data_IF_861425562731
#
_entry.id   IF_861425562731
#
_cell.length_a   1.000
_cell.length_b   1.000
_cell.length_c   1.000
_cell.angle_alpha   90.00
_cell.angle_beta   90.00
_cell.angle_gamma   90.00
#
_symmetry.space_group_name_H-M   'P 1'
#
loop_
_entity.id
_entity.type
_entity.pdbx_description
1 polymer ?
#
# COMPACT_ATOMS: atom_id res chain seq x y z
N UNK A 1 9.79 3.23 -4.28
CA UNK A 1 9.13 2.10 -3.66
C UNK A 1 9.40 1.11 -4.79
N UNK A 2 9.49 -0.57 -4.88
CA UNK A 2 9.56 -1.21 -5.65
C UNK A 2 8.69 -2.30 -5.38
N UNK A 3 8.43 -2.70 -6.77
CA UNK A 3 7.53 -3.87 -7.14
C UNK A 3 8.17 -5.50 -7.43
N UNK A 4 8.18 -6.01 -6.67
CA UNK A 4 8.67 -7.52 -6.63
C UNK A 4 7.66 -8.48 -7.54
N UNK A 5 7.68 -9.33 -8.48
CA UNK A 5 6.69 -10.58 -8.66
C UNK A 5 7.62 -11.87 -8.29
N UNK A 6 6.45 -12.15 -7.66
CA UNK A 6 6.71 -13.71 -7.20
C UNK A 6 5.53 -14.49 -7.00
N UNK A 7 6.32 -15.68 -8.35
CA UNK A 7 4.63 -16.77 -8.73
C UNK A 7 3.50 -16.04 -9.67
N UNK A 8 3.47 -14.66 -9.72
CA UNK A 8 2.90 -13.34 -10.75
C UNK A 8 1.88 -12.98 -9.82
N UNK A 9 2.35 -12.65 -8.52
CA UNK A 9 1.93 -11.91 -7.43
C UNK A 9 2.70 -10.54 -7.08
N UNK A 10 2.24 -9.54 -7.25
CA UNK A 10 3.16 -8.43 -7.55
C UNK A 10 3.04 -7.52 -5.75
N UNK A 11 3.94 -8.09 -5.52
CA UNK A 11 4.86 -7.31 -3.64
C UNK A 11 4.88 -6.19 -3.84
N UNK A 12 4.88 -5.47 -3.36
CA UNK A 12 5.00 -4.06 -3.50
C UNK A 12 5.85 -3.96 -2.00
N UNK A 13 7.00 -3.61 -2.29
CA UNK A 13 8.17 -3.15 -1.30
C UNK A 13 8.68 -1.81 -1.16
N UNK A 14 7.86 -1.18 0.01
CA UNK A 14 8.49 0.00 0.84
C UNK A 14 10.05 -0.04 0.51
N UNK A 15 10.75 0.85 -0.03
CA UNK A 15 12.53 0.78 0.37
C UNK A 15 12.56 2.35 1.70
N UNK A 16 13.88 2.40 1.94
CA UNK A 16 14.16 3.53 2.72
C UNK A 16 14.04 4.68 2.39
N UNK A 17 13.91 4.84 1.18
CA UNK A 17 13.40 6.17 0.53
C UNK A 17 12.09 6.61 0.29
N UNK A 18 11.06 5.34 0.61
CA UNK A 18 9.35 5.10 0.62
C UNK A 18 9.06 6.14 1.83
N UNK A 19 8.47 7.25 2.17
CA UNK A 19 7.67 7.87 3.18
C UNK A 19 6.62 7.37 3.75
N UNK A 20 6.23 6.29 4.66
CA UNK A 20 5.01 5.84 5.17
C UNK A 20 4.81 6.00 6.76
N UNK A 21 4.10 7.41 6.79
CA UNK A 21 3.25 7.74 8.14
C UNK A 21 3.35 6.55 9.25
N UNK A 22 2.99 7.24 10.29
CA UNK A 22 3.08 6.29 11.84
C UNK A 22 1.53 6.14 11.42
N UNK A 23 0.96 4.66 12.29
CA UNK A 23 -0.57 4.69 12.54
C UNK A 23 -1.11 5.68 13.38
N UNK A 24 -2.02 6.46 12.73
CA UNK A 24 -2.90 7.53 13.67
C UNK A 24 -3.55 6.93 14.99
N UNK A 25 -4.03 5.63 14.91
CA UNK A 25 -4.78 5.41 15.72
C UNK A 25 -4.10 4.96 16.86
N UNK A 26 -2.77 4.35 16.66
CA UNK A 26 -2.09 3.43 17.76
C UNK A 26 -0.72 4.34 17.85
N UNK A 27 -0.44 4.94 17.03
CA UNK A 27 1.39 5.48 16.81
C UNK A 27 2.04 4.21 16.36
N UNK A 28 2.13 2.77 16.00
CA UNK A 28 3.04 2.00 15.41
C UNK A 28 3.40 2.21 13.96
N UNK A 29 4.70 2.05 13.72
CA UNK A 29 5.79 2.27 12.39
C UNK A 29 5.34 0.64 12.10
N UNK A 30 4.47 -0.50 12.22
CA UNK A 30 4.67 -1.20 11.70
C UNK A 30 3.61 -1.08 10.61
N UNK A 31 3.79 -0.57 9.50
CA UNK A 31 2.86 -0.41 8.12
C UNK A 31 2.83 -1.75 7.05
N UNK A 32 2.16 -2.28 6.76
CA UNK A 32 2.03 -3.23 5.52
C UNK A 32 1.22 -2.60 4.37
N UNK A 33 1.59 -2.69 3.16
CA UNK A 33 1.22 -2.81 2.35
C UNK A 33 0.99 -4.19 1.47
N UNK A 34 -0.80 -4.25 1.60
CA UNK A 34 -1.41 -5.59 0.59
C UNK A 34 -2.08 -5.38 -0.54
N UNK A 35 -2.10 -6.36 -1.37
CA UNK A 35 -2.68 -6.57 -2.67
C UNK A 35 -3.31 -7.78 -2.36
N UNK A 36 -4.85 -7.75 -3.54
CA UNK A 36 -5.19 -8.91 -3.79
C UNK A 36 -4.37 -9.33 -5.33
N UNK A 37 -4.65 -10.86 -5.92
CA UNK A 37 -3.96 -10.91 -7.27
C UNK A 37 -4.45 -9.89 -8.33
N UNK A 38 -4.89 -8.85 -8.29
CA UNK A 38 -5.13 -7.59 -8.94
C UNK A 38 -4.56 -6.37 -8.60
N UNK A 39 -4.39 -5.43 -8.98
CA UNK A 39 -4.06 -4.14 -8.79
C UNK A 39 -5.08 -3.56 -7.78
N UNK A 40 -5.63 -4.28 -6.82
CA UNK A 40 -6.35 -3.60 -5.47
C UNK A 40 -5.63 -3.37 -4.34
N UNK A 41 -5.09 -2.63 -4.37
CA UNK A 41 -4.31 -2.32 -2.88
C UNK A 41 -4.56 -1.75 -1.39
N UNK A 42 -4.16 -1.72 -0.15
CA UNK A 42 -4.52 -1.20 0.89
C UNK A 42 -3.58 -0.95 1.80
N UNK A 43 -3.30 0.06 2.56
CA UNK A 43 -2.46 -0.46 3.56
C UNK A 43 -3.25 -0.32 5.09
N UNK A 44 -2.41 -1.37 5.56
CA UNK A 44 -3.24 -2.47 7.28
C UNK A 44 -1.93 -2.05 8.09
N UNK A 45 -2.15 -1.00 9.47
CA UNK A 45 -1.33 -1.18 10.67
C UNK A 45 -1.19 -2.64 11.02
N UNK A 46 -0.05 -3.24 11.27
CA UNK A 46 0.40 -4.91 11.88
C UNK A 46 -0.89 -4.96 13.20
N UNK A 47 -0.20 -3.65 13.92
CA UNK A 47 -1.01 -3.58 15.87
C UNK A 47 -2.11 -3.53 15.69
N UNK A 48 -3.03 -2.30 15.43
CA UNK A 48 -4.55 -2.44 15.36
C UNK A 48 -5.21 -2.65 14.41
N UNK A 49 -4.76 -3.13 13.63
CA UNK A 49 -5.87 -3.67 12.28
C UNK A 49 -6.30 -2.01 11.63
N UNK A 50 -6.21 -1.13 11.54
CA UNK A 50 -6.15 -0.04 10.91
C UNK A 50 -6.00 -0.05 9.37
N UNK A 51 -6.97 0.07 8.53
CA UNK A 51 -6.74 -0.21 7.46
C UNK A 51 -7.33 0.88 6.19
N UNK A 52 -6.78 1.23 5.08
CA UNK A 52 -7.23 2.16 4.07
C UNK A 52 -7.11 1.63 2.88
N UNK A 53 -8.07 1.41 2.65
CA UNK A 53 -7.99 0.93 0.86
C UNK A 53 -8.26 1.97 0.01
N UNK A 54 -7.36 1.63 -1.40
CA UNK A 54 -7.64 2.70 -2.39
C UNK A 54 -9.12 1.69 -3.56
N UNK A 55 -9.65 2.81 -4.54
CA UNK A 55 -10.25 2.24 -5.07
C UNK A 55 -9.55 1.84 -6.39
N UNK A 56 -9.69 0.49 -6.93
CA UNK A 56 -8.85 0.10 -7.94
C UNK A 56 -9.44 0.66 -8.87
N UNK A 57 -8.62 1.07 -10.19
CA UNK A 57 -9.62 1.25 -10.98
C UNK A 57 -9.74 0.22 -12.28
N UNK A 58 -10.38 -0.80 -13.18
CA UNK A 58 -10.45 -1.94 -13.88
C UNK A 58 -9.53 -1.92 -15.15
N UNK A 59 -8.63 -1.17 -14.86
CA UNK A 59 -7.74 -1.46 -16.12
C UNK A 59 -6.72 -2.46 -15.73
N UNK A 60 -6.50 -2.97 -17.30
CA UNK A 60 -5.53 -4.24 -17.34
C UNK A 60 -4.75 -4.44 -16.05
N UNK A 61 -4.33 -5.54 -15.73
CA UNK A 61 -3.18 -5.73 -14.87
C UNK A 61 -1.86 -5.79 -15.51
N UNK A 62 -1.33 -4.73 -15.20
CA UNK A 62 0.40 -4.83 -15.91
C UNK A 62 1.17 -3.95 -14.52
N UNK A 63 2.72 -4.15 -14.81
CA UNK A 63 3.41 -3.91 -13.84
C UNK A 63 3.40 -2.50 -13.51
N UNK A 64 3.00 -1.72 -14.27
CA UNK A 64 3.22 -0.24 -13.82
C UNK A 64 1.97 0.22 -13.46
N UNK A 65 0.89 -0.40 -13.45
CA UNK A 65 -0.65 -0.47 -12.80
C UNK A 65 -0.53 -0.84 -11.44
N UNK A 66 0.34 -1.91 -10.75
CA UNK A 66 -0.23 -2.20 -9.74
C UNK A 66 0.92 -1.13 -8.62
N UNK A 67 2.27 -0.80 -9.85
CA UNK A 67 2.75 0.17 -8.91
C UNK A 67 2.15 1.55 -8.44
N UNK A 68 1.20 2.09 -9.54
CA UNK A 68 0.87 3.03 -8.78
C UNK A 68 -0.30 3.38 -8.17
N UNK A 69 -1.07 2.36 -8.22
CA UNK A 69 -2.17 1.66 -6.87
C UNK A 69 -1.52 1.25 -5.82
N UNK A 70 -0.39 0.99 -5.46
CA UNK A 70 0.51 0.70 -4.12
C UNK A 70 0.90 2.04 -3.76
N UNK A 71 1.25 2.88 -4.76
CA UNK A 71 1.85 3.94 -4.09
C UNK A 71 0.57 5.08 -3.68
N UNK A 72 -0.64 4.83 -4.38
CA UNK A 72 -1.95 6.06 -3.89
C UNK A 72 -2.00 5.05 -2.65
N UNK A 73 -2.19 4.10 -2.82
CA UNK A 73 -2.61 3.45 -1.49
C UNK A 73 -1.30 4.32 -0.20
N UNK A 74 -0.41 4.37 -0.54
CA UNK A 74 0.53 4.81 0.66
C UNK A 74 0.17 6.36 0.49
N UNK A 75 -0.08 6.73 -0.29
CA UNK A 75 -0.59 8.51 -0.40
C UNK A 75 -1.44 8.58 0.38
N UNK A 76 -2.80 8.08 0.49
CA UNK A 76 -4.14 8.31 0.84
C UNK A 76 -3.43 7.59 2.44
N UNK A 77 -2.75 6.68 3.16
CA UNK A 77 -2.43 6.34 4.83
C UNK A 77 -1.91 7.76 4.70
N UNK A 78 -0.85 8.15 4.25
CA UNK A 78 0.10 9.43 4.58
C UNK A 78 -1.15 10.88 4.51
N UNK A 79 -1.97 10.88 3.95
CA UNK A 79 -2.89 11.68 4.16
C UNK A 79 -3.73 11.89 5.11
N UNK A 80 -4.09 10.83 5.46
CA UNK A 80 -5.14 9.92 6.33
C UNK A 80 -4.71 10.30 8.23
N UNK A 81 -3.28 9.81 8.38
CA UNK A 81 -2.20 10.19 9.39
C UNK A 81 -1.91 11.51 9.73
N UNK A 82 -1.86 12.66 8.76
CA UNK A 82 -1.47 13.77 9.08
C UNK A 82 -2.80 14.58 9.42
N UNK A 83 -4.13 14.35 9.32
CA UNK A 83 -5.67 14.27 9.95
C UNK A 83 -5.65 14.41 11.13
#
# INVERSE_FOLDING_TARGET
MKVNIENGIFHAVITENDHVEKCPFCGSDDIIVQNTWTASYWVECSDCGAEMHTQSSGDHDNKDHHLREAMAAIDAWNVRAKR
#
